data_IF_606233231338
#
_entry.id   IF_606233231338
#
_cell.length_a   1.000
_cell.length_b   1.000
_cell.length_c   1.000
_cell.angle_alpha   90.00
_cell.angle_beta   90.00
_cell.angle_gamma   90.00
#
_symmetry.space_group_name_H-M   'P 1'
#
loop_
_entity.id
_entity.type
_entity.pdbx_description
1 polymer ?
#
# COMPACT_ATOMS: atom_id res chain seq x y z
N UNK A 1 38.59 28.97 -58.71
CA UNK A 1 37.72 29.75 -59.86
C UNK A 1 36.99 28.25 -59.36
N UNK A 2 35.63 28.79 -58.75
CA UNK A 2 34.43 29.44 -58.71
C UNK A 2 33.62 28.97 -57.71
N UNK A 3 33.51 29.58 -56.09
CA UNK A 3 32.55 28.87 -55.60
C UNK A 3 31.12 28.91 -55.84
N UNK A 4 30.29 28.43 -56.43
CA UNK A 4 28.84 28.13 -56.48
C UNK A 4 28.19 27.96 -54.99
N UNK A 5 27.48 28.86 -54.55
CA UNK A 5 26.41 29.39 -53.46
C UNK A 5 25.13 28.93 -53.80
N UNK A 6 24.95 28.06 -52.97
CA UNK A 6 23.11 27.83 -53.38
C UNK A 6 22.51 28.49 -52.48
N UNK A 7 21.26 28.89 -52.62
CA UNK A 7 20.28 30.06 -52.45
C UNK A 7 19.36 29.39 -50.78
N UNK A 8 19.38 30.57 -49.84
CA UNK A 8 18.09 30.07 -49.33
C UNK A 8 16.88 30.22 -49.93
N UNK A 9 15.73 29.86 -48.89
CA UNK A 9 14.95 30.20 -49.49
C UNK A 9 14.04 31.04 -48.10
N UNK A 10 13.07 32.18 -48.60
CA UNK A 10 12.85 32.98 -47.71
C UNK A 10 11.42 32.81 -46.88
N UNK A 11 11.33 33.00 -46.11
CA UNK A 11 10.41 33.16 -44.75
C UNK A 11 9.30 33.33 -45.63
N UNK A 12 7.46 32.47 -45.42
CA UNK A 12 6.44 32.84 -45.67
C UNK A 12 5.91 32.27 -44.57
N UNK A 13 5.39 33.66 -44.00
CA UNK A 13 4.51 33.44 -42.59
C UNK A 13 3.40 32.52 -42.89
N UNK A 14 3.65 31.37 -41.42
CA UNK A 14 2.23 30.34 -41.09
C UNK A 14 1.16 31.59 -40.12
N UNK A 15 -0.11 31.26 -40.19
CA UNK A 15 -0.78 31.89 -39.48
C UNK A 15 -1.02 31.90 -37.88
N UNK A 16 -0.58 32.99 -36.49
CA UNK A 16 -0.76 32.41 -35.80
C UNK A 16 -2.43 31.90 -35.86
N UNK A 17 -2.27 30.81 -34.96
CA UNK A 17 -3.43 30.11 -34.22
C UNK A 17 -3.40 30.26 -32.57
N UNK A 18 -3.57 30.88 -32.27
CA UNK A 18 -3.53 31.34 -30.40
C UNK A 18 -3.79 30.12 -29.69
N UNK A 19 -3.08 29.44 -29.57
CA UNK A 19 -3.07 28.45 -28.16
C UNK A 19 -3.73 28.90 -26.94
N UNK A 20 -4.68 29.13 -26.58
CA UNK A 20 -5.57 29.07 -25.15
C UNK A 20 -4.13 28.50 -24.24
N UNK A 21 -3.70 29.23 -23.60
CA UNK A 21 -2.70 28.50 -22.14
C UNK A 21 -3.61 29.24 -21.32
N UNK A 22 -4.82 27.89 -21.19
CA UNK A 22 -5.82 27.84 -19.78
C UNK A 22 -5.38 25.95 -19.58
N UNK A 23 -4.39 25.53 -19.68
CA UNK A 23 -3.85 24.41 -18.70
C UNK A 23 -3.94 24.95 -16.95
N UNK A 24 -5.46 24.72 -16.94
CA UNK A 24 -5.78 24.88 -14.70
C UNK A 24 -4.89 24.15 -14.19
N UNK A 25 -4.19 24.74 -14.02
CA UNK A 25 -3.40 24.12 -12.37
C UNK A 25 -4.93 23.37 -11.57
N UNK A 26 -5.13 22.08 -11.61
CA UNK A 26 -5.65 21.22 -10.97
C UNK A 26 -4.68 20.94 -9.93
N UNK A 27 -4.69 22.24 -8.40
CA UNK A 27 -4.41 22.19 -7.68
C UNK A 27 -5.50 20.55 -6.72
N UNK A 28 -4.21 19.88 -6.71
CA UNK A 28 -5.08 18.56 -5.69
C UNK A 28 -6.26 18.96 -4.96
N UNK A 29 -7.63 18.57 -4.82
CA UNK A 29 -8.35 18.64 -4.07
C UNK A 29 -7.57 18.84 -2.58
N UNK A 30 -7.81 19.87 -1.72
CA UNK A 30 -7.38 19.27 -0.44
C UNK A 30 -8.48 18.34 0.21
N UNK A 31 -7.65 17.45 0.75
CA UNK A 31 -7.80 16.15 1.72
C UNK A 31 -9.43 16.93 2.50
N UNK A 32 -10.30 16.19 2.61
CA UNK A 32 -11.48 16.15 3.21
C UNK A 32 -10.85 16.70 4.64
N UNK A 33 -10.58 17.81 5.23
CA UNK A 33 -10.09 18.39 6.08
C UNK A 33 -11.34 18.12 7.75
N UNK A 34 -10.35 17.09 8.03
CA UNK A 34 -10.71 15.89 9.40
C UNK A 34 -11.25 17.28 10.41
N UNK A 35 -12.26 17.31 10.28
CA UNK A 35 -13.23 18.10 10.97
C UNK A 35 -13.30 17.24 12.81
N UNK A 36 -12.15 17.25 13.66
CA UNK A 36 -11.85 16.97 14.98
C UNK A 36 -13.61 17.51 15.42
N UNK A 37 -14.32 16.46 16.55
CA UNK A 37 -14.98 16.86 16.96
C UNK A 37 -15.26 17.65 17.30
N UNK A 38 -16.58 18.98 17.12
CA UNK A 38 -16.37 19.81 18.08
C UNK A 38 -16.82 19.78 19.40
N UNK A 39 -15.68 19.49 19.80
CA UNK A 39 -15.82 20.03 21.37
C UNK A 39 -16.53 21.11 21.72
N UNK A 40 -17.68 21.25 22.54
CA UNK A 40 -18.25 22.00 22.64
C UNK A 40 -18.05 23.62 23.50
N UNK A 41 -17.84 24.23 22.79
CA UNK A 41 -17.35 25.66 22.75
C UNK A 41 -17.76 26.02 24.46
N UNK A 42 -16.88 26.33 25.14
CA UNK A 42 -17.44 26.72 26.82
C UNK A 42 -16.46 25.50 27.46
N UNK A 43 -17.41 25.77 29.31
CA UNK A 43 -16.82 25.24 30.31
C UNK A 43 -18.06 24.65 30.41
N UNK A 44 -18.18 23.05 30.87
CA UNK A 44 -19.64 22.61 31.36
C UNK A 44 -19.38 22.05 32.98
N UNK A 45 -20.08 22.87 33.69
CA UNK A 45 -20.18 22.16 35.02
C UNK A 45 -20.85 21.77 35.45
N UNK A 46 -20.99 20.80 35.85
CA UNK A 46 -22.02 19.95 37.08
C UNK A 46 -21.79 20.08 38.15
N UNK A 47 -22.31 20.64 39.27
CA UNK A 47 -22.37 20.53 40.66
C UNK A 47 -23.14 19.34 40.83
N UNK A 48 -22.85 18.77 42.05
CA UNK A 48 -24.02 18.05 43.09
C UNK A 48 -23.27 18.17 44.55
N UNK A 49 -24.35 18.56 44.80
CA UNK A 49 -24.86 19.20 46.22
C UNK A 49 -26.14 18.87 46.68
N UNK A 50 -26.35 17.78 47.97
CA UNK A 50 -27.49 17.87 48.31
C UNK A 50 -28.47 19.28 48.61
N UNK A 51 -28.24 20.77 48.90
CA UNK A 51 -28.76 21.27 49.07
C UNK A 51 -28.73 22.37 48.39
N UNK A 52 -29.94 22.58 48.30
CA UNK A 52 -30.59 23.76 46.90
C UNK A 52 -30.34 25.39 47.35
N UNK A 53 -29.54 25.81 48.18
CA UNK A 53 -29.05 26.87 48.48
C UNK A 53 -27.79 27.10 47.95
N UNK A 54 -26.56 26.08 48.07
CA UNK A 54 -25.59 26.03 47.20
C UNK A 54 -25.48 25.92 45.74
N UNK A 55 -26.47 25.30 45.45
CA UNK A 55 -26.78 24.99 43.65
C UNK A 55 -27.44 26.07 43.45
N UNK A 56 -28.11 27.50 44.30
CA UNK A 56 -28.67 28.57 43.84
C UNK A 56 -27.85 29.50 43.97
N UNK A 57 -26.70 29.24 44.82
CA UNK A 57 -25.35 30.42 45.26
C UNK A 57 -24.72 30.19 43.96
N UNK A 58 -23.95 28.89 44.01
CA UNK A 58 -22.88 28.91 42.75
C UNK A 58 -23.74 29.22 41.03
N UNK A 59 -24.95 28.94 41.15
CA UNK A 59 -25.81 29.62 39.89
C UNK A 59 -25.55 31.02 39.81
N UNK A 60 -25.94 31.57 40.52
CA UNK A 60 -26.00 33.22 40.77
C UNK A 60 -24.51 33.43 40.77
N UNK A 61 -23.40 32.95 41.18
CA UNK A 61 -21.67 33.26 41.05
C UNK A 61 -21.22 33.16 39.47
N UNK A 62 -22.27 32.28 39.10
CA UNK A 62 -21.55 31.92 37.36
C UNK A 62 -22.70 32.54 36.85
N UNK A 63 -23.78 33.59 36.68
CA UNK A 63 -24.64 34.01 35.82
C UNK A 63 -23.85 35.04 35.36
N UNK A 64 -23.83 35.37 34.36
CA UNK A 64 -23.03 36.37 33.27
C UNK A 64 -21.92 35.78 32.81
N UNK A 65 -21.51 34.35 32.95
CA UNK A 65 -20.42 33.89 32.04
C UNK A 65 -21.04 33.27 30.99
N UNK A 66 -20.73 34.05 29.74
CA UNK A 66 -21.50 33.49 28.77
C UNK A 66 -20.47 32.30 28.03
N UNK A 67 -19.28 31.65 28.11
CA UNK A 67 -18.90 30.52 28.11
C UNK A 67 -18.80 29.58 29.09
N UNK A 68 -19.42 29.57 30.21
CA UNK A 68 -20.04 28.26 30.78
C UNK A 68 -21.20 28.19 30.67
N UNK A 69 -21.60 26.81 30.82
CA UNK A 69 -22.82 26.13 31.27
C UNK A 69 -22.80 25.48 31.88
N UNK A 70 -24.18 25.77 33.01
CA UNK A 70 -23.93 25.09 34.12
C UNK A 70 -25.76 23.78 34.50
N UNK A 71 -25.20 22.81 35.25
CA UNK A 71 -25.76 21.83 35.36
C UNK A 71 -25.73 21.32 36.87
N UNK A 72 -27.21 21.41 37.55
CA UNK A 72 -27.41 21.44 39.11
C UNK A 72 -27.59 19.65 39.56
N UNK A 73 -27.35 19.03 40.14
CA UNK A 73 -27.89 17.79 40.45
C UNK A 73 -27.93 17.56 42.19
N UNK A 74 -29.18 17.42 42.34
CA UNK A 74 -29.45 17.49 43.65
C UNK A 74 -29.36 16.64 44.21
N UNK A 75 -29.62 14.59 43.87
CA UNK A 75 -29.27 13.75 44.02
C UNK A 75 -28.40 12.77 43.94
N UNK A 76 -27.24 12.64 45.07
CA UNK A 76 -26.31 11.99 44.55
C UNK A 76 -26.47 10.89 43.90
N UNK A 77 -27.21 9.94 43.86
CA UNK A 77 -27.98 8.69 42.92
C UNK A 77 -27.71 8.85 41.81
N UNK A 78 -27.92 9.81 41.13
CA UNK A 78 -28.44 10.30 39.78
C UNK A 78 -27.36 10.82 38.57
N UNK A 79 -26.12 11.18 39.69
CA UNK A 79 -25.45 12.03 39.60
C UNK A 79 -24.32 11.52 38.12
N UNK A 80 -24.01 10.06 38.04
CA UNK A 80 -23.12 9.52 37.35
C UNK A 80 -24.12 9.75 35.65
N UNK A 81 -25.65 9.45 35.87
CA UNK A 81 -26.39 9.37 34.41
C UNK A 81 -26.68 11.36 34.38
N UNK A 82 -26.17 11.43 35.40
CA UNK A 82 -26.03 13.16 34.87
C UNK A 82 -24.74 13.52 34.26
N UNK A 83 -23.92 13.04 35.01
CA UNK A 83 -22.40 12.85 34.21
C UNK A 83 -22.16 12.85 32.54
N UNK A 84 -22.74 11.53 32.31
CA UNK A 84 -22.95 10.80 31.25
C UNK A 84 -23.56 11.34 30.12
N UNK A 85 -24.98 11.91 30.77
CA UNK A 85 -25.70 12.49 29.50
C UNK A 85 -25.20 14.16 29.56
N UNK A 86 -24.59 14.58 30.26
CA UNK A 86 -23.78 16.25 30.54
C UNK A 86 -22.82 16.58 30.22
N UNK A 87 -22.00 15.45 29.89
CA UNK A 87 -20.76 15.31 29.59
C UNK A 87 -19.42 16.84 30.20
N UNK A 88 -19.64 17.10 31.36
CA UNK A 88 -19.34 17.91 32.08
C UNK A 88 -17.58 18.05 31.81
N UNK A 89 -16.85 18.95 31.43
CA UNK A 89 -15.64 19.20 31.48
C UNK A 89 -14.85 19.77 33.02
N UNK A 90 -15.92 20.01 33.71
CA UNK A 90 -15.38 19.92 35.26
C UNK A 90 -16.50 19.31 36.14
N UNK A 91 -16.43 18.73 37.46
CA UNK A 91 -17.38 18.16 38.12
C UNK A 91 -17.01 19.17 39.41
N UNK A 92 -18.12 19.83 40.26
CA UNK A 92 -18.08 20.26 41.67
C UNK A 92 -18.69 19.54 42.24
N UNK A 93 -18.44 18.80 43.38
CA UNK A 93 -18.89 17.82 44.33
C UNK A 93 -18.63 18.31 45.71
N UNK A 94 -20.16 18.32 46.05
CA UNK A 94 -20.02 18.35 47.86
C UNK A 94 -19.35 16.77 48.51
N UNK A 95 -18.56 17.05 49.71
CA UNK A 95 -17.72 15.84 50.21
C UNK A 95 -18.73 15.63 51.17
N UNK A 96 -19.90 16.17 51.96
CA UNK A 96 -20.72 15.55 52.65
C UNK A 96 -22.21 15.50 52.06
N UNK A 97 -22.67 14.42 51.49
CA UNK A 97 -23.68 13.91 51.17
C UNK A 97 -24.35 13.06 51.61
N UNK A 98 -25.77 13.18 51.59
CA UNK A 98 -26.88 12.02 52.08
C UNK A 98 -26.62 10.74 52.02
N UNK A 99 -25.92 9.56 52.18
CA UNK A 99 -26.18 8.51 51.86
C UNK A 99 -25.16 8.10 51.43
N UNK A 100 -24.07 8.60 50.72
CA UNK A 100 -22.59 8.38 49.90
C UNK A 100 -21.64 9.26 50.94
N UNK A 101 -20.82 8.55 50.93
CA UNK A 101 -19.13 9.01 51.42
C UNK A 101 -19.13 9.69 49.58
N UNK A 102 -18.90 11.22 49.95
CA UNK A 102 -18.05 12.01 49.02
C UNK A 102 -16.78 11.32 48.66
N UNK A 103 -16.10 10.90 49.20
CA UNK A 103 -14.94 10.23 48.54
C UNK A 103 -14.81 9.05 47.79
N UNK A 104 -15.45 8.35 48.43
CA UNK A 104 -16.21 7.02 47.33
C UNK A 104 -16.94 7.67 45.94
N UNK A 105 -17.50 8.54 46.21
CA UNK A 105 -17.82 9.30 44.92
C UNK A 105 -17.12 9.80 43.77
N UNK A 106 -16.04 10.29 44.54
CA UNK A 106 -14.90 10.53 43.85
C UNK A 106 -13.94 9.01 43.01
N UNK A 107 -13.80 8.51 43.73
CA UNK A 107 -13.64 6.93 43.61
C UNK A 107 -14.26 6.84 42.16
N UNK A 108 -15.87 6.35 42.34
CA UNK A 108 -16.69 5.59 41.77
C UNK A 108 -16.30 6.62 39.77
N UNK A 109 -16.77 7.83 40.35
CA UNK A 109 -16.42 8.78 38.66
C UNK A 109 -14.77 8.37 38.36
N UNK A 110 -13.93 7.76 38.74
CA UNK A 110 -12.65 7.66 38.27
C UNK A 110 -12.93 6.14 37.41
N UNK A 111 -13.64 5.51 38.30
CA UNK A 111 -14.05 3.62 37.58
C UNK A 111 -14.37 3.88 36.40
N UNK A 112 -15.23 4.68 35.86
CA UNK A 112 -16.71 5.39 35.11
C UNK A 112 -15.40 5.66 33.71
N UNK A 113 -15.69 4.76 32.83
CA UNK A 113 -14.73 5.84 31.24
C UNK A 113 -15.23 6.78 31.20
N UNK A 114 -16.20 7.45 31.11
CA UNK A 114 -16.78 8.58 30.43
C UNK A 114 -16.41 9.78 31.87
N UNK A 115 -16.12 9.36 32.82
CA UNK A 115 -15.92 10.59 33.99
C UNK A 115 -14.00 10.32 34.36
N UNK A 116 -13.71 9.64 33.83
CA UNK A 116 -12.73 8.96 34.72
C UNK A 116 -11.22 10.20 34.47
N UNK A 117 -11.45 11.07 33.98
CA UNK A 117 -10.57 12.13 33.17
C UNK A 117 -10.88 13.20 33.76
N UNK A 118 -12.65 13.74 33.99
CA UNK A 118 -13.23 14.69 34.04
C UNK A 118 -12.72 15.20 34.61
N UNK A 119 -11.92 16.63 35.18
CA UNK A 119 -11.55 17.25 36.54
C UNK A 119 -12.77 17.56 37.60
N UNK A 120 -12.38 16.63 39.01
CA UNK A 120 -13.16 16.87 40.57
C UNK A 120 -13.10 17.59 41.14
N UNK A 121 -13.65 19.26 41.56
CA UNK A 121 -13.44 20.18 42.41
C UNK A 121 -14.45 20.15 43.59
N UNK A 122 -13.84 19.49 44.65
CA UNK A 122 -14.32 19.26 46.18
C UNK A 122 -14.98 20.53 46.52
N UNK A 123 -15.93 20.55 47.23
CA UNK A 123 -16.62 21.93 47.75
C UNK A 123 -16.71 21.05 48.93
N UNK A 124 -15.90 21.60 50.21
CA UNK A 124 -16.33 20.85 51.76
C UNK A 124 -16.23 22.52 52.45
N UNK A 125 -16.71 22.42 54.15
CA UNK A 125 -17.04 23.25 54.61
C UNK A 125 -15.79 22.99 55.97
N UNK A 126 -14.64 22.30 55.82
CA UNK A 126 -13.76 21.57 56.68
C UNK A 126 -12.59 21.94 56.08
N UNK A 127 -11.71 22.61 56.59
CA UNK A 127 -10.19 22.88 56.01
C UNK A 127 -9.24 22.24 56.47
N UNK A 128 -9.38 21.12 57.01
CA UNK A 128 -8.39 19.72 57.63
C UNK A 128 -7.44 19.68 56.34
N UNK A 129 -6.33 19.45 56.55
CA UNK A 129 -5.13 18.96 56.06
C UNK A 129 -5.52 17.35 55.59
N UNK A 130 -5.64 16.08 56.49
CA UNK A 130 -5.85 15.29 56.97
C UNK A 130 -7.14 14.86 55.82
N UNK A 131 -7.96 15.68 55.37
CA UNK A 131 -9.39 15.54 54.30
C UNK A 131 -9.25 15.94 53.02
N UNK A 132 -8.40 16.79 52.74
CA UNK A 132 -7.57 17.46 51.70
C UNK A 132 -6.32 16.11 51.26
N UNK A 133 -5.43 15.76 52.18
CA UNK A 133 -4.65 14.50 51.57
C UNK A 133 -5.56 13.32 51.04
N UNK A 134 -6.81 12.96 51.57
CA UNK A 134 -7.59 11.39 51.14
C UNK A 134 -8.67 12.00 50.32
N UNK A 135 -8.83 13.37 49.37
CA UNK A 135 -9.21 13.64 48.53
C UNK A 135 -8.91 13.64 47.55
N UNK A 136 -7.26 13.88 47.19
CA UNK A 136 -6.50 13.51 46.57
C UNK A 136 -6.15 12.36 45.82
N UNK A 137 -5.71 11.80 46.70
CA UNK A 137 -5.65 10.27 46.82
C UNK A 137 -6.61 9.26 46.22
N UNK A 138 -7.94 9.75 46.88
CA UNK A 138 -9.64 9.66 46.07
C UNK A 138 -9.39 9.84 44.53
N UNK A 139 -8.43 10.47 44.31
CA UNK A 139 -8.90 11.47 42.63
C UNK A 139 -9.04 12.86 42.56
N UNK A 140 -9.40 13.67 43.59
CA UNK A 140 -9.98 14.76 42.86
C UNK A 140 -8.40 15.68 42.36
N UNK A 141 -9.20 16.81 41.60
CA UNK A 141 -8.24 17.31 41.35
C UNK A 141 -7.98 18.63 42.33
N UNK A 142 -8.94 18.88 43.12
CA UNK A 142 -8.97 20.28 43.27
C UNK A 142 -9.78 19.92 44.92
N UNK A 143 -9.62 21.28 45.41
CA UNK A 143 -10.28 21.25 46.65
C UNK A 143 -10.63 22.67 47.44
N UNK A 144 -12.03 23.05 47.52
CA UNK A 144 -12.12 24.22 47.73
C UNK A 144 -13.31 24.97 49.02
N UNK A 145 -13.04 25.55 49.53
CA UNK A 145 -13.88 25.73 51.00
C UNK A 145 -15.84 26.43 50.63
N UNK A 146 -16.83 25.43 50.87
CA UNK A 146 -17.79 25.90 50.30
C UNK A 146 -18.19 27.26 50.43
N UNK A 147 -18.79 27.71 49.32
CA UNK A 147 -19.33 29.39 49.38
C UNK A 147 -17.87 30.12 48.32
N UNK A 148 -17.11 29.73 47.85
CA UNK A 148 -15.59 30.40 47.77
C UNK A 148 -16.06 32.01 47.23
N UNK A 149 -14.94 32.52 47.75
CA UNK A 149 -15.21 33.99 46.27
C UNK A 149 -15.34 33.66 44.63
N UNK A 150 -16.47 34.32 44.14
CA UNK A 150 -16.85 33.95 42.61
C UNK A 150 -15.60 34.19 42.05
N UNK A 151 -14.73 34.85 42.02
CA UNK A 151 -13.35 35.12 41.33
C UNK A 151 -12.45 33.67 40.77
N UNK A 152 -12.05 33.31 42.65
CA UNK A 152 -11.43 32.37 42.58
C UNK A 152 -12.45 30.69 41.75
N UNK A 153 -13.61 30.62 42.29
CA UNK A 153 -14.82 29.50 41.66
C UNK A 153 -14.29 29.60 39.89
N UNK A 154 -14.37 30.80 39.76
CA UNK A 154 -14.55 30.49 38.37
C UNK A 154 -12.83 30.39 37.27
N UNK A 155 -12.06 31.13 38.16
CA UNK A 155 -10.83 30.83 37.52
C UNK A 155 -10.29 29.43 37.70
N UNK A 156 -10.58 28.33 38.55
CA UNK A 156 -10.29 27.14 38.92
C UNK A 156 -11.13 26.58 38.11
N UNK A 157 -12.71 26.61 37.69
CA UNK A 157 -13.34 26.01 37.28
C UNK A 157 -12.50 26.25 35.41
N UNK A 158 -12.33 27.57 35.37
CA UNK A 158 -11.81 27.93 33.85
C UNK A 158 -10.29 26.43 33.66
N UNK A 159 -9.58 26.94 34.64
CA UNK A 159 -7.84 26.26 34.79
C UNK A 159 -7.97 24.42 34.44
N UNK A 160 -8.88 24.09 35.54
CA UNK A 160 -9.39 22.57 35.48
C UNK A 160 -10.23 22.11 34.06
N UNK A 161 -10.93 22.87 33.26
CA UNK A 161 -12.03 22.72 32.28
C UNK A 161 -10.87 23.11 30.96
N UNK A 162 -10.35 24.15 30.69
CA UNK A 162 -9.53 24.14 29.84
C UNK A 162 -8.09 22.96 29.64
N UNK A 163 -8.00 22.55 30.86
CA UNK A 163 -6.68 22.26 31.09
C UNK A 163 -7.58 20.12 30.84
N UNK A 164 -8.74 19.59 30.59
CA UNK A 164 -9.37 18.64 30.49
C UNK A 164 -9.63 18.66 28.91
N UNK A 165 -10.23 20.32 28.32
CA UNK A 165 -10.52 19.87 26.72
C UNK A 165 -8.78 19.92 26.42
N UNK A 166 -8.28 20.76 26.52
CA UNK A 166 -6.56 20.31 25.56
C UNK A 166 -6.30 19.06 26.07
N UNK A 167 -6.37 18.06 26.82
CA UNK A 167 -6.28 16.71 26.94
C UNK A 167 -7.21 15.80 25.64
N UNK A 168 -8.44 15.96 25.50
CA UNK A 168 -9.33 15.61 25.02
C UNK A 168 -9.11 15.84 23.24
N UNK A 169 -8.64 17.27 22.85
CA UNK A 169 -7.95 17.81 21.88
C UNK A 169 -6.54 17.08 21.53
N UNK A 170 -5.64 16.72 22.09
CA UNK A 170 -4.55 15.64 21.81
C UNK A 170 -4.78 15.01 21.69
N UNK A 171 -5.84 13.99 22.91
CA UNK A 171 -6.22 12.49 22.24
C UNK A 171 -7.04 11.98 20.84
N UNK A 172 -7.75 13.44 20.56
CA UNK A 172 -8.14 12.87 19.61
C UNK A 172 -7.42 13.39 18.35
N UNK A 173 -6.29 14.67 18.10
CA UNK A 173 -5.29 14.62 17.47
C UNK A 173 -4.95 13.77 17.28
N UNK A 174 -4.13 12.70 18.17
CA UNK A 174 -3.43 11.62 17.89
C UNK A 174 -4.21 10.25 17.29
N UNK A 175 -5.58 10.16 18.02
CA UNK A 175 -6.22 9.44 17.09
C UNK A 175 -6.70 9.47 15.43
N UNK A 176 -6.28 10.71 15.23
CA UNK A 176 -6.16 11.40 13.77
C UNK A 176 -5.13 10.97 12.78
N UNK A 177 -3.99 11.04 13.46
CA UNK A 177 -2.96 11.10 12.92
C UNK A 177 -2.76 9.47 12.81
N UNK A 178 -2.94 8.85 14.06
CA UNK A 178 -2.71 7.20 13.53
C UNK A 178 -3.31 6.60 12.70
N UNK A 179 -4.58 7.01 12.14
CA UNK A 179 -5.89 6.76 10.85
C UNK A 179 -5.14 7.22 10.24
N UNK A 180 -4.84 8.49 10.06
CA UNK A 180 -3.92 8.99 8.68
C UNK A 180 -2.72 7.66 8.34
N UNK A 181 -1.97 7.79 9.41
CA UNK A 181 -0.90 6.83 8.73
C UNK A 181 -1.20 5.52 8.50
N UNK A 182 -2.03 4.95 9.21
CA UNK A 182 -2.44 3.12 8.53
C UNK A 182 -3.11 3.78 6.94
N UNK A 183 -3.61 4.61 6.66
CA UNK A 183 -4.18 4.84 5.60
C UNK A 183 -2.80 4.74 4.87
N UNK A 184 -2.18 6.04 4.61
CA UNK A 184 -0.36 6.19 4.07
C UNK A 184 0.43 4.87 3.56
N UNK A 185 -0.09 4.19 4.92
CA UNK A 185 0.87 3.11 4.75
C UNK A 185 0.39 1.94 4.06
N UNK A 186 -1.56 1.62 4.19
CA UNK A 186 -2.57 0.84 3.09
C UNK A 186 -1.80 1.40 1.43
N UNK A 187 -1.93 2.60 1.35
CA UNK A 187 -2.09 3.26 0.06
C UNK A 187 -0.73 2.98 -0.69
N UNK A 188 0.38 3.10 0.18
CA UNK A 188 1.76 2.71 -0.17
C UNK A 188 2.07 1.61 -0.61
N UNK A 189 1.52 0.48 0.03
CA UNK A 189 1.99 -1.13 -0.24
C UNK A 189 1.00 -1.38 -1.15
N UNK A 190 -0.19 -0.59 -1.57
CA UNK A 190 -0.74 -1.06 -2.78
C UNK A 190 -0.01 -0.75 -3.78
N UNK A 191 0.55 0.49 -4.02
CA UNK A 191 1.06 1.19 -4.75
C UNK A 191 2.53 0.38 -5.11
N UNK A 192 3.36 0.00 -4.23
CA UNK A 192 4.49 -0.93 -3.97
C UNK A 192 3.99 -2.58 -4.96
N UNK A 193 2.65 -2.60 -4.49
CA UNK A 193 2.31 -4.31 -4.82
C UNK A 193 1.79 -4.16 -6.83
N UNK A 194 1.09 -2.84 -6.74
CA UNK A 194 1.07 -2.87 -8.39
C UNK A 194 2.60 -2.46 -9.07
N UNK A 195 3.62 -1.64 -8.84
CA UNK A 195 4.55 -1.92 -9.36
C UNK A 195 5.31 -3.59 -9.22
N UNK A 196 5.25 -3.99 -8.30
CA UNK A 196 5.69 -5.29 -8.79
C UNK A 196 5.22 -6.29 -9.27
N UNK A 197 3.95 -6.33 -10.04
CA UNK A 197 3.18 -6.60 -11.03
C UNK A 197 3.78 -6.74 -12.04
N UNK A 198 4.16 -5.47 -12.49
CA UNK A 198 5.38 -4.78 -13.66
C UNK A 198 6.43 -4.90 -13.78
N UNK A 199 6.95 -5.15 -12.84
CA UNK A 199 9.21 -5.02 -12.70
C UNK A 199 9.60 -6.09 -11.55
N UNK A 200 10.31 -6.69 -11.87
CA UNK A 200 11.32 -7.18 -10.98
C UNK A 200 11.57 -6.68 -9.81
N UNK A 201 11.76 -7.27 -8.75
CA UNK A 201 11.65 -6.67 -7.55
C UNK A 201 13.19 -5.94 -7.09
N UNK A 202 14.02 -6.23 -7.67
CA UNK A 202 15.81 -5.57 -7.66
C UNK A 202 15.36 -4.72 -8.54
N UNK A 203 14.70 -4.21 -9.37
CA UNK A 203 14.16 -3.10 -10.78
C UNK A 203 13.83 -2.05 -9.76
N UNK A 204 12.62 -2.41 -9.10
CA UNK A 204 11.59 -1.57 -8.13
C UNK A 204 12.31 -1.41 -7.12
N UNK A 205 13.53 -1.75 -6.44
CA UNK A 205 14.30 -1.38 -5.44
C UNK A 205 14.88 -0.16 -5.96
N UNK A 206 15.63 -0.53 -7.10
CA UNK A 206 16.89 0.38 -7.77
C UNK A 206 16.16 1.51 -8.00
N UNK A 207 14.66 1.83 -9.01
CA UNK A 207 13.88 3.17 -9.44
C UNK A 207 13.57 3.84 -8.07
N UNK A 208 13.35 3.03 -7.12
CA UNK A 208 12.94 4.21 -5.90
C UNK A 208 14.60 4.69 -5.30
N UNK A 209 14.93 4.13 -5.42
CA UNK A 209 16.19 5.09 -5.02
C UNK A 209 17.18 5.76 -6.11
N UNK A 210 16.99 6.21 -7.61
CA UNK A 210 17.57 6.77 -8.29
C UNK A 210 16.91 6.53 -9.51
N UNK A 211 16.57 7.67 -10.48
CA UNK A 211 15.92 7.97 -11.65
C UNK A 211 16.49 7.69 -12.96
N UNK A 212 17.91 7.28 -13.13
CA UNK A 212 19.14 6.61 -13.51
C UNK A 212 18.18 5.62 -14.48
N UNK A 213 18.91 5.40 -15.92
CA UNK A 213 18.44 4.16 -16.64
C UNK A 213 18.95 3.39 -16.31
N UNK A 214 18.28 2.45 -16.11
CA UNK A 214 19.08 1.07 -15.78
C UNK A 214 19.17 0.03 -16.45
N UNK A 215 20.44 -0.18 -16.66
CA UNK A 215 20.97 -1.27 -18.01
C UNK A 215 22.31 -1.86 -17.28
N UNK A 216 22.23 -3.29 -17.29
CA UNK A 216 22.84 -4.20 -16.60
C UNK A 216 23.38 -5.36 -17.68
N UNK A 217 24.33 -5.94 -17.85
CA UNK A 217 25.46 -6.64 -18.68
C UNK A 217 25.29 -8.39 -17.95
N UNK A 218 24.87 -8.93 -17.96
CA UNK A 218 24.82 -10.30 -17.52
C UNK A 218 25.94 -11.54 -18.56
N UNK A 219 26.57 -11.77 -18.24
CA UNK A 219 27.75 -12.71 -18.75
C UNK A 219 26.73 -14.20 -19.40
N UNK A 220 26.33 -14.30 -18.15
CA UNK A 220 25.73 -15.86 -18.42
C UNK A 220 24.19 -15.84 -17.98
N UNK A 221 22.94 -16.10 -19.16
CA UNK A 221 21.98 -16.44 -18.28
C UNK A 221 21.26 -17.19 -19.72
N UNK A 222 19.91 -17.90 -19.59
CA UNK A 222 19.06 -18.74 -20.48
C UNK A 222 17.90 -18.48 -20.73
N UNK A 223 17.70 -17.72 -21.80
CA UNK A 223 16.37 -17.40 -22.11
C UNK A 223 15.16 -18.60 -23.13
N UNK A 224 14.06 -18.52 -22.62
CA UNK A 224 12.98 -18.99 -22.91
C UNK A 224 11.87 -18.15 -23.82
N UNK A 225 11.90 -18.79 -25.27
CA UNK A 225 10.57 -18.14 -25.85
C UNK A 225 9.51 -19.51 -25.78
N UNK A 226 8.40 -19.45 -26.05
CA UNK A 226 7.13 -20.24 -26.09
C UNK A 226 6.07 -19.48 -27.13
N UNK A 227 5.85 -20.16 -28.15
CA UNK A 227 4.75 -19.82 -28.96
C UNK A 227 4.11 -20.96 -29.33
N UNK A 228 2.35 -20.37 -29.58
CA UNK A 228 1.15 -21.29 -29.51
C UNK A 228 0.97 -21.50 -31.37
N UNK A 229 1.49 -22.70 -31.64
CA UNK A 229 1.21 -23.37 -32.95
C UNK A 229 -0.17 -23.17 -33.30
N UNK A 230 -0.11 -21.94 -34.44
CA UNK A 230 -1.41 -22.10 -35.32
C UNK A 230 -2.73 -21.37 -34.46
N UNK A 231 -1.96 -20.44 -33.69
CA UNK A 231 -3.02 -19.82 -33.11
C UNK A 231 -3.56 -18.37 -33.65
N UNK A 232 -2.66 -17.75 -34.81
CA UNK A 232 -3.39 -17.04 -36.08
C UNK A 232 -4.74 -17.30 -36.94
N UNK A 233 -4.61 -18.77 -37.36
CA UNK A 233 -5.81 -19.15 -37.64
C UNK A 233 -6.78 -19.13 -36.63
N UNK A 234 -6.64 -20.07 -35.52
CA UNK A 234 -7.63 -20.67 -34.83
C UNK A 234 -7.91 -18.93 -33.75
N UNK A 235 -7.44 -18.32 -33.58
CA UNK A 235 -8.43 -16.56 -33.25
C UNK A 235 -8.81 -16.13 -33.90
N UNK A 236 -8.92 -16.15 -35.27
CA UNK A 236 -10.21 -15.95 -36.31
C UNK A 236 -11.28 -16.51 -36.30
N UNK A 237 -11.48 -17.69 -35.56
CA UNK A 237 -12.69 -18.20 -35.31
C UNK A 237 -13.38 -18.34 -34.32
N UNK A 238 -12.72 -17.89 -33.01
CA UNK A 238 -13.11 -17.75 -31.54
C UNK A 238 -13.56 -16.28 -31.25
N UNK A 239 -14.33 -16.31 -30.50
CA UNK A 239 -15.51 -15.32 -28.97
C UNK A 239 -13.92 -14.52 -28.75
N UNK A 240 -13.59 -13.17 -29.43
CA UNK A 240 -12.40 -12.29 -28.16
C UNK A 240 -12.37 -12.94 -26.78
N UNK A 241 -13.68 -12.93 -25.89
CA UNK A 241 -13.51 -13.13 -24.68
C UNK A 241 -13.15 -14.73 -24.01
N UNK A 242 -13.36 -15.60 -24.99
CA UNK A 242 -12.94 -16.72 -24.81
C UNK A 242 -11.63 -16.69 -25.44
N UNK A 243 -10.87 -16.20 -26.38
CA UNK A 243 -9.55 -16.17 -26.65
C UNK A 243 -8.66 -15.63 -25.34
N UNK A 244 -9.00 -14.59 -24.93
CA UNK A 244 -8.69 -13.81 -23.43
C UNK A 244 -8.34 -14.93 -22.50
N UNK A 245 -9.73 -15.36 -22.37
CA UNK A 245 -9.76 -16.60 -21.67
C UNK A 245 -9.02 -17.69 -21.01
N UNK A 246 -8.57 -18.06 -22.17
CA UNK A 246 -7.86 -19.11 -23.12
C UNK A 246 -6.43 -18.58 -22.56
N UNK A 247 -5.95 -17.51 -22.95
CA UNK A 247 -4.09 -17.05 -23.07
C UNK A 247 -4.28 -16.91 -22.00
N UNK A 248 -5.19 -16.25 -20.83
CA UNK A 248 -4.95 -15.78 -19.53
C UNK A 248 -4.51 -17.51 -18.90
N UNK A 249 -5.26 -18.60 -18.69
CA UNK A 249 -5.17 -19.78 -17.97
C UNK A 249 -3.82 -20.28 -18.76
N UNK A 250 -3.52 -20.40 -20.10
CA UNK A 250 -2.05 -21.11 -19.73
C UNK A 250 -1.23 -19.81 -20.07
N UNK A 251 -1.24 -18.79 -19.96
CA UNK A 251 0.07 -17.96 -19.27
C UNK A 251 0.12 -17.53 -17.82
N UNK A 252 -0.92 -18.22 -17.00
CA UNK A 252 -1.05 -18.38 -16.24
C UNK A 252 -0.14 -19.75 -15.27
N UNK A 253 -0.71 -20.47 -16.15
CA UNK A 253 0.03 -22.05 -15.87
C UNK A 253 1.53 -21.41 -15.78
N UNK A 254 2.00 -21.11 -17.00
CA UNK A 254 3.61 -20.84 -17.49
C UNK A 254 4.24 -19.82 -16.46
N UNK A 255 3.23 -18.71 -15.63
CA UNK A 255 3.77 -17.49 -14.61
C UNK A 255 4.10 -18.65 -13.16
N UNK A 256 2.97 -19.57 -12.90
CA UNK A 256 3.16 -20.57 -12.01
C UNK A 256 4.21 -21.02 -11.78
N UNK A 257 4.84 -21.99 -13.26
CA UNK A 257 5.88 -22.30 -13.36
C UNK A 257 7.29 -21.84 -13.49
N UNK A 258 7.29 -20.35 -13.61
CA UNK A 258 8.31 -19.36 -13.30
C UNK A 258 8.58 -19.20 -12.40
N UNK A 259 7.50 -19.25 -11.35
CA UNK A 259 8.00 -18.59 -10.06
C UNK A 259 7.94 -19.82 -9.10
N UNK A 260 7.51 -20.95 -9.77
CA UNK A 260 7.96 -22.13 -8.73
C UNK A 260 9.43 -22.39 -9.28
N UNK A 261 10.04 -22.07 -9.85
CA UNK A 261 11.40 -22.41 -10.39
C UNK A 261 12.66 -21.38 -10.44
N UNK A 262 12.30 -19.81 -10.44
CA UNK A 262 12.95 -18.69 -9.57
C UNK A 262 13.17 -18.22 -11.61
N UNK A 263 12.12 -18.77 -12.14
CA UNK A 263 12.77 -17.71 -13.59
C UNK A 263 11.75 -16.44 -13.63
N UNK A 264 12.17 -15.77 -14.19
CA UNK A 264 11.66 -14.58 -14.39
C UNK A 264 10.86 -14.07 -15.63
N UNK A 265 9.55 -13.89 -15.91
CA UNK A 265 8.62 -13.62 -16.75
C UNK A 265 9.23 -12.45 -17.72
N UNK A 266 9.40 -11.95 -18.38
CA UNK A 266 10.01 -11.04 -18.87
C UNK A 266 9.16 -9.98 -19.80
N UNK A 267 7.79 -10.84 -20.90
CA UNK A 267 6.74 -10.55 -21.35
C UNK A 267 6.02 -11.66 -22.39
N UNK A 268 4.89 -10.80 -22.63
CA UNK A 268 3.89 -11.67 -24.05
C UNK A 268 4.07 -11.16 -25.06
N UNK A 269 4.24 -11.58 -26.30
CA UNK A 269 4.70 -11.30 -27.69
C UNK A 269 3.04 -12.06 -27.92
N UNK A 270 2.22 -11.28 -28.45
CA UNK A 270 0.95 -11.94 -28.92
C UNK A 270 0.60 -12.96 -27.98
N UNK A 271 0.55 -14.37 -28.95
CA UNK A 271 0.55 -15.63 -28.20
C UNK A 271 1.67 -16.18 -27.98
N UNK A 272 3.30 -15.17 -27.70
CA UNK A 272 4.45 -16.39 -27.18
C UNK A 272 4.82 -15.41 -26.05
N UNK A 273 5.29 -16.27 -25.09
CA UNK A 273 5.61 -16.03 -23.88
C UNK A 273 7.03 -15.92 -23.63
N UNK A 274 8.03 -15.00 -23.10
CA UNK A 274 9.51 -14.86 -22.99
C UNK A 274 9.79 -15.12 -21.60
N UNK A 275 10.46 -15.78 -20.90
CA UNK A 275 11.45 -15.61 -19.94
C UNK A 275 13.03 -15.65 -19.80
N UNK A 276 13.06 -15.73 -18.79
CA UNK A 276 14.54 -15.67 -18.51
C UNK A 276 14.92 -16.21 -16.98
N UNK A 277 15.75 -17.22 -16.57
CA UNK A 277 16.95 -17.30 -15.29
C UNK A 277 18.16 -16.63 -15.69
N UNK A 278 18.81 -16.29 -14.83
CA UNK A 278 19.77 -15.63 -14.23
C UNK A 278 20.20 -13.85 -14.14
N UNK A 279 19.35 -13.50 -14.37
CA UNK A 279 18.64 -11.87 -14.09
C UNK A 279 17.42 -11.41 -13.40
N UNK A 280 17.16 -10.47 -12.96
CA UNK A 280 18.06 -9.41 -12.54
C UNK A 280 18.77 -9.86 -11.44
N UNK A 281 18.68 -11.09 -10.75
CA UNK A 281 19.82 -11.68 -9.69
C UNK A 281 20.44 -12.75 -10.53
N UNK A 282 21.84 -12.91 -10.16
CA UNK A 282 22.73 -13.84 -10.90
C UNK A 282 22.56 -15.26 -10.45
N UNK A 283 22.54 -16.49 -11.06
CA UNK A 283 22.22 -17.82 -10.46
C UNK A 283 22.63 -18.60 -11.41
N UNK A 284 23.94 -19.58 -10.88
CA UNK A 284 24.80 -20.69 -11.88
C UNK A 284 23.93 -21.46 -12.54
N UNK A 285 22.73 -21.99 -11.49
CA UNK A 285 21.93 -23.06 -12.38
C UNK A 285 20.89 -22.46 -13.10
N UNK A 286 20.69 -21.24 -14.10
CA UNK A 286 19.95 -20.94 -14.87
C UNK A 286 19.38 -21.87 -15.34
N UNK A 287 20.35 -22.19 -16.41
CA UNK A 287 19.80 -23.29 -17.56
C UNK A 287 18.68 -24.47 -17.05
N UNK A 288 19.44 -25.31 -15.74
CA UNK A 288 18.42 -26.19 -15.18
C UNK A 288 17.09 -25.56 -14.95
N UNK A 289 17.11 -24.73 -14.40
CA UNK A 289 15.52 -23.76 -14.02
C UNK A 289 14.52 -23.74 -15.11
N UNK A 290 15.15 -23.48 -16.37
CA UNK A 290 14.82 -22.75 -17.52
C UNK A 290 14.19 -24.49 -18.31
N UNK A 291 15.38 -25.33 -18.28
CA UNK A 291 14.96 -26.82 -18.68
C UNK A 291 14.23 -27.13 -17.96
N UNK A 292 14.06 -27.05 -16.56
CA UNK A 292 13.11 -27.51 -15.74
C UNK A 292 11.06 -27.35 -16.18
N UNK A 293 11.61 -26.09 -15.94
CA UNK A 293 10.02 -25.32 -16.36
C UNK A 293 9.25 -25.41 -17.65
N UNK A 294 10.69 -25.19 -18.57
CA UNK A 294 9.89 -25.62 -20.32
C UNK A 294 9.41 -27.24 -20.46
N UNK A 295 9.84 -28.20 -19.70
CA UNK A 295 9.21 -29.70 -20.01
C UNK A 295 7.85 -29.48 -18.80
N UNK A 296 8.01 -28.51 -17.66
CA UNK A 296 6.57 -28.09 -17.20
C UNK A 296 5.68 -27.65 -17.88
N UNK A 297 5.95 -27.13 -18.94
CA UNK A 297 5.18 -25.62 -19.02
C UNK A 297 4.43 -27.03 -20.61
N UNK A 298 5.24 -28.08 -21.01
CA UNK A 298 4.90 -28.78 -22.14
C UNK A 298 2.91 -29.50 -21.44
N UNK A 299 4.30 -30.01 -20.61
CA UNK A 299 2.43 -31.09 -19.48
C UNK A 299 1.54 -30.06 -19.09
N UNK A 300 1.87 -28.67 -18.36
CA UNK A 300 0.69 -27.92 -18.16
C UNK A 300 -0.25 -27.37 -18.98
N UNK A 301 0.62 -26.72 -20.58
CA UNK A 301 -0.09 -26.75 -21.38
C UNK A 301 -1.31 -27.85 -22.21
N UNK A 302 -0.26 -28.95 -22.55
CA UNK A 302 -1.57 -30.43 -22.29
C UNK A 302 -2.73 -30.45 -21.33
N UNK A 303 -2.33 -30.24 -20.33
CA UNK A 303 -3.77 -30.13 -19.49
C UNK A 303 -4.87 -29.32 -19.44
N UNK A 304 -4.02 -28.33 -19.97
CA UNK A 304 -5.05 -26.84 -20.28
C UNK A 304 -5.90 -27.19 -21.72
N UNK A 305 -5.10 -27.83 -22.65
CA UNK A 305 -5.73 -28.68 -24.12
C UNK A 305 -6.46 -29.25 -23.99
N UNK A 306 -6.20 -30.34 -23.01
CA UNK A 306 -6.79 -31.61 -22.91
C UNK A 306 -8.61 -30.87 -21.48
N UNK A 307 -8.15 -29.99 -20.98
CA UNK A 307 -9.67 -29.52 -20.13
C UNK A 307 -10.57 -28.55 -21.21
N UNK A 308 -10.11 -28.11 -22.20
CA UNK A 308 -10.89 -27.18 -22.94
C UNK A 308 -11.24 -28.66 -24.05
N UNK A 309 -10.47 -29.22 -24.22
CA UNK A 309 -11.16 -29.78 -25.74
C UNK A 309 -10.72 -29.40 -26.73
N UNK A 310 -9.42 -28.97 -26.95
CA UNK A 310 -8.29 -28.71 -27.41
C UNK A 310 -7.35 -29.03 -28.26
N UNK A 311 -6.66 -29.14 -29.81
CA UNK A 311 -5.91 -29.55 -30.19
C UNK A 311 -4.62 -28.32 -30.54
N UNK A 312 -4.60 -27.54 -29.92
CA UNK A 312 -3.40 -26.95 -30.17
C UNK A 312 -2.03 -27.31 -29.53
N UNK A 313 -0.94 -26.60 -30.08
CA UNK A 313 0.38 -27.75 -29.67
C UNK A 313 1.44 -26.03 -29.20
N UNK A 314 2.21 -26.20 -28.25
CA UNK A 314 3.06 -24.80 -28.34
C UNK A 314 4.82 -25.54 -28.51
N UNK A 315 5.31 -24.08 -29.06
CA UNK A 315 7.05 -24.63 -28.96
C UNK A 315 7.75 -23.86 -28.40
N UNK A 316 8.59 -24.58 -28.28
CA UNK A 316 9.42 -23.66 -26.77
C UNK A 316 11.32 -23.77 -27.38
N UNK A 317 11.31 -22.78 -27.62
CA UNK A 317 12.65 -22.23 -28.01
C UNK A 317 14.01 -22.32 -26.21
N UNK A 318 15.04 -22.25 -26.34
CA UNK A 318 16.00 -22.33 -25.27
C UNK A 318 16.87 -22.01 -25.89
N UNK A 319 17.79 -20.82 -25.46
CA UNK A 319 19.04 -20.31 -25.70
C UNK A 319 20.12 -20.02 -24.56
N UNK A 320 21.40 -20.33 -23.98
CA UNK A 320 22.39 -19.52 -23.02
C UNK A 320 23.04 -18.97 -23.73
N UNK A 321 23.40 -17.77 -22.94
CA UNK A 321 24.49 -16.70 -23.05
C UNK A 321 24.61 -15.44 -22.73
N UNK A 322 25.04 -14.63 -22.88
CA UNK A 322 25.39 -13.24 -22.21
C UNK A 322 24.06 -12.28 -22.51
N UNK A 323 23.16 -11.57 -21.99
CA UNK A 323 22.26 -10.58 -22.12
C UNK A 323 22.52 -9.15 -21.26
N UNK A 324 21.67 -8.12 -21.92
CA UNK A 324 21.72 -7.11 -21.31
C UNK A 324 20.49 -7.09 -20.74
N UNK A 325 20.30 -6.83 -19.77
CA UNK A 325 18.49 -6.34 -19.23
C UNK A 325 18.62 -4.81 -18.41
N UNK A 326 17.49 -4.21 -18.92
CA UNK A 326 17.39 -3.08 -18.40
C UNK A 326 15.82 -2.64 -18.56
N UNK A 327 15.66 -1.16 -18.14
CA UNK A 327 14.35 -0.49 -18.31
C UNK A 327 14.34 0.39 -19.09
N UNK A 328 13.61 0.27 -20.22
CA UNK A 328 13.44 1.85 -21.35
C UNK A 328 11.69 2.43 -20.67
N UNK A 329 11.88 3.71 -21.63
CA UNK A 329 10.28 4.91 -21.15
C UNK A 329 10.46 5.44 -20.37
N UNK A 330 9.87 6.68 -20.43
CA UNK A 330 9.74 7.56 -19.25
C UNK A 330 8.18 7.50 -18.58
N UNK A 331 7.26 6.91 -19.13
CA UNK A 331 5.88 6.60 -18.82
C UNK A 331 5.49 5.14 -18.50
N UNK A 332 5.65 4.57 -19.63
CA UNK A 332 5.53 3.36 -18.77
C UNK A 332 6.81 2.17 -19.55
N UNK A 333 7.28 2.06 -18.11
CA UNK A 333 8.54 1.30 -18.09
C UNK A 333 8.35 -0.19 -18.30
N UNK A 334 9.59 -0.24 -19.16
CA UNK A 334 9.09 -2.14 -19.30
C UNK A 334 10.69 -2.50 -19.61
N UNK A 335 11.21 -3.52 -18.34
CA UNK A 335 11.85 -3.78 -18.49
C UNK A 335 12.17 -5.42 -19.99
N UNK A 336 13.46 -5.22 -20.40
CA UNK A 336 13.28 -6.40 -21.71
C UNK A 336 14.64 -6.21 -21.23
N UNK A 337 15.02 -7.43 -22.27
CA UNK A 337 16.47 -7.87 -22.90
C UNK A 337 16.44 -7.78 -24.05
N UNK A 338 18.17 -6.98 -24.09
CA UNK A 338 18.75 -7.11 -25.31
C UNK A 338 20.21 -7.94 -25.75
N UNK A 339 20.21 -8.33 -27.03
CA UNK A 339 21.36 -9.15 -27.07
C UNK A 339 21.11 -9.90 -28.04
N UNK A 340 22.75 -10.77 -28.63
CA UNK A 340 22.21 -12.07 -29.37
C UNK A 340 21.62 -13.32 -29.04
N UNK A 341 21.88 -13.76 -27.49
CA UNK A 341 21.22 -14.45 -27.19
C UNK A 341 19.79 -14.54 -27.01
N UNK A 342 18.82 -13.50 -26.63
CA UNK A 342 17.85 -13.02 -27.14
C UNK A 342 17.18 -13.82 -28.42
N UNK A 343 18.09 -12.98 -29.49
CA UNK A 343 17.69 -13.46 -30.92
C UNK A 343 17.94 -15.07 -31.62
N UNK A 344 18.59 -15.62 -30.75
CA UNK A 344 19.13 -17.26 -30.68
C UNK A 344 18.10 -17.84 -29.80
N UNK A 345 17.54 -17.65 -28.89
CA UNK A 345 16.43 -18.18 -28.14
C UNK A 345 15.14 -18.23 -28.84
N UNK A 346 14.85 -16.78 -29.80
CA UNK A 346 13.92 -17.12 -30.35
C UNK A 346 13.63 -17.75 -31.69
N UNK A 347 15.08 -17.85 -32.21
CA UNK A 347 15.26 -18.79 -33.54
C UNK A 347 15.40 -20.63 -33.22
N UNK A 348 15.73 -20.59 -31.97
CA UNK A 348 15.18 -21.90 -31.37
C UNK A 348 13.94 -21.79 -31.17
N UNK A 349 13.12 -21.12 -30.67
CA UNK A 349 11.59 -21.52 -30.47
C UNK A 349 10.87 -21.72 -32.31
N UNK A 350 11.37 -20.59 -33.24
CA UNK A 350 10.64 -20.39 -34.18
C UNK A 350 11.67 -21.61 -35.61
N UNK A 351 12.28 -22.42 -35.03
CA UNK A 351 13.08 -23.65 -36.03
C UNK A 351 12.66 -24.25 -35.25
N UNK A 352 12.08 -24.76 -33.99
CA UNK A 352 11.55 -25.78 -33.25
C UNK A 352 10.20 -26.60 -34.05
N UNK A 353 9.98 -27.72 -33.29
CA UNK A 353 8.76 -28.63 -33.53
C UNK A 353 7.60 -28.31 -32.60
N UNK A 354 6.44 -28.45 -33.15
CA UNK A 354 5.20 -28.81 -32.12
C UNK A 354 5.43 -29.33 -30.96
N UNK A 355 5.09 -29.15 -29.83
CA UNK A 355 5.04 -29.97 -28.54
C UNK A 355 6.82 -31.03 -27.79
N UNK A 356 7.58 -30.16 -28.66
CA UNK A 356 9.08 -30.03 -27.85
C UNK A 356 9.53 -28.69 -27.62
N UNK A 357 10.90 -29.22 -26.81
CA UNK A 357 11.71 -28.27 -26.57
C UNK A 357 13.03 -28.12 -26.99
N UNK A 358 13.28 -27.09 -28.10
CA UNK A 358 14.83 -27.24 -28.75
C UNK A 358 15.14 -26.46 -28.08
N UNK A 359 16.26 -26.66 -28.18
CA UNK A 359 17.46 -26.35 -27.92
C UNK A 359 19.06 -25.90 -28.24
N UNK A 360 19.77 -24.79 -28.04
CA UNK A 360 21.60 -24.75 -29.28
C UNK A 360 22.40 -25.64 -28.10
N UNK A 361 23.24 -26.02 -29.14
CA UNK A 361 24.21 -26.44 -28.00
C UNK A 361 25.20 -25.35 -27.06
N UNK A 362 25.20 -24.56 -26.88
CA UNK A 362 25.55 -23.73 -25.71
C UNK A 362 24.18 -24.34 -24.96
N UNK A 363 23.36 -24.33 -24.52
CA UNK A 363 22.48 -24.81 -23.62
C UNK A 363 22.75 -26.09 -23.65
N UNK A 364 22.39 -26.87 -24.22
CA UNK A 364 23.12 -28.44 -24.06
C UNK A 364 24.00 -28.79 -23.15
N UNK A 365 25.18 -28.32 -23.30
CA UNK A 365 26.64 -28.08 -22.68
C UNK A 365 26.40 -27.59 -21.18
N UNK A 366 25.78 -26.64 -21.40
CA UNK A 366 25.61 -26.59 -19.10
C UNK A 366 24.23 -27.26 -19.10
N UNK A 367 23.80 -28.19 -19.62
CA UNK A 367 22.96 -28.98 -19.18
C UNK A 367 23.74 -30.52 -19.24
N UNK A 368 24.85 -30.60 -19.76
CA UNK A 368 25.27 -32.15 -19.94
C UNK A 368 25.37 -32.49 -18.64
N UNK A 369 24.95 -34.22 -18.66
CA UNK A 369 24.70 -35.03 -17.53
C UNK A 369 23.31 -34.86 -16.30
N UNK A 370 22.70 -33.77 -16.91
CA UNK A 370 21.56 -33.62 -16.04
C UNK A 370 20.55 -33.59 -16.83
N UNK A 371 20.24 -33.64 -17.83
CA UNK A 371 19.12 -33.75 -19.02
C UNK A 371 19.81 -34.84 -20.06
N UNK A 372 18.55 -35.20 -20.38
CA UNK A 372 18.57 -36.31 -21.88
C UNK A 372 17.91 -35.48 -23.06
N UNK A 373 18.97 -35.78 -24.18
CA UNK A 373 19.31 -35.32 -25.40
C UNK A 373 18.57 -35.89 -26.90
N UNK A 374 18.00 -35.53 -27.70
CA UNK A 374 18.22 -35.84 -29.24
C UNK A 374 18.44 -34.82 -29.94
N UNK A 375 19.89 -35.18 -30.87
CA UNK A 375 20.55 -34.71 -31.84
C UNK A 375 19.07 -34.29 -32.67
N UNK A 376 18.94 -32.75 -33.45
CA UNK A 376 17.93 -32.49 -34.11
C UNK A 376 18.76 -32.56 -35.49
N UNK A 377 19.98 -32.19 -35.29
CA UNK A 377 20.57 -31.75 -36.82
C UNK A 377 21.15 -30.36 -36.54
N UNK A 378 21.82 -29.82 -37.98
CA UNK A 378 22.19 -28.32 -37.92
C UNK A 378 20.78 -27.79 -38.46
N UNK A 379 20.77 -26.40 -38.14
CA UNK A 379 19.91 -25.46 -38.85
C UNK A 379 21.10 -24.26 -39.03
N UNK A 380 20.56 -23.82 -40.77
CA UNK A 380 20.96 -22.24 -40.71
C UNK A 380 20.70 -20.91 -40.11
N UNK A 381 21.04 -20.77 -39.05
CA UNK A 381 21.06 -19.58 -38.44
C UNK A 381 21.87 -18.13 -38.81
N UNK A 382 20.78 -17.37 -39.48
CA UNK A 382 20.79 -16.15 -40.25
C UNK A 382 22.45 -15.08 -39.62
N UNK A 383 23.52 -15.01 -40.14
CA UNK A 383 24.33 -14.59 -39.58
C UNK A 383 25.06 -15.46 -38.66
N UNK A 384 25.17 -16.40 -38.37
CA UNK A 384 25.46 -17.47 -37.72
C UNK A 384 26.40 -19.14 -37.97
N UNK A 385 25.84 -19.08 -39.65
CA UNK A 385 26.06 -20.15 -40.35
C UNK A 385 25.25 -21.27 -40.12
N UNK A 386 25.83 -22.52 -40.08
CA UNK A 386 24.82 -23.56 -39.30
C UNK A 386 25.33 -24.05 -38.00
N UNK A 387 24.57 -24.32 -37.61
CA UNK A 387 24.53 -24.38 -35.89
C UNK A 387 23.96 -26.03 -35.61
N UNK A 388 24.24 -26.84 -34.91
CA UNK A 388 23.64 -27.75 -34.19
C UNK A 388 22.73 -27.73 -33.17
N UNK A 389 21.62 -28.58 -33.13
CA UNK A 389 20.79 -28.63 -32.20
C UNK A 389 20.15 -29.67 -31.78
N UNK A 390 19.53 -29.60 -30.89
CA UNK A 390 18.48 -30.73 -29.82
C UNK A 390 17.63 -30.62 -29.54
N UNK A 391 16.94 -31.58 -29.36
CA UNK A 391 15.50 -31.47 -28.48
C UNK A 391 16.04 -32.13 -26.86
N UNK A 392 15.50 -31.18 -25.89
CA UNK A 392 15.29 -32.04 -24.76
C UNK A 392 14.21 -32.93 -24.22
N UNK A 393 14.42 -33.69 -23.91
CA UNK A 393 13.43 -35.05 -23.51
C UNK A 393 13.40 -35.20 -22.45
N UNK A 394 14.42 -35.32 -21.11
CA UNK A 394 13.69 -35.00 -19.93
C UNK A 394 15.23 -34.90 -18.92
N UNK A 395 14.58 -35.12 -17.54
CA UNK A 395 15.53 -35.38 -16.58
C UNK A 395 16.71 -36.54 -16.78
N UNK A 396 17.36 -36.70 -16.43
CA UNK A 396 18.42 -37.82 -16.04
C UNK A 396 17.91 -38.52 -15.14
#
# INVERSE_FOLDING_TARGET
MDRGSLPVPSDDALPGGAVDARAASSRPAAAPGFALPALASGHRVLLIDDQKLIGSAVQKMLAGEADIEFRFCQKPDEAEGVAAAFRPTVILQDLVLPGVDGLDMVRRFREVGETRQVPIIVLSAQEEAVVKAQLFEAGANDYLVKLPDRIELIARIRVHSDAYRRLLERDAAFAALERSLADLRREQAKSERLLLNILPAKIVERLKENHETIADSFASATVLFADLCGFTEFSQHVDPQHLVEMLDEIFSTFDHLAAAHGVEKIKTIGDAYMAVAGLPVPRDDHAEAVAAMALGMLEGFRGVMRARSLAMQVRIGIHSGPVVGGVIGRHKFIYDLWGDTVNMASRMESHGEPSRVHVSQATRDLLEGKFRFAERGEIKVKGKGSQTTYFLLGRE
#
